data_IF_487909484157
#
_entry.id   IF_487909484157
#
_cell.length_a   1.000
_cell.length_b   1.000
_cell.length_c   1.000
_cell.angle_alpha   90.00
_cell.angle_beta   90.00
_cell.angle_gamma   90.00
#
_symmetry.space_group_name_H-M   'P 1'
#
loop_
_entity.id
_entity.type
_entity.pdbx_description
1 polymer ?
#
# COMPACT_ATOMS: atom_id res chain seq x y z
N UNK A 1 37.24 5.44 -2.24
CA UNK A 1 36.39 5.23 -1.10
C UNK A 1 34.92 6.29 -1.54
N UNK A 2 34.74 6.07 -3.01
CA UNK A 2 33.85 7.42 -3.53
C UNK A 2 32.77 6.71 -4.50
N UNK A 3 33.01 5.51 -4.80
CA UNK A 3 31.61 5.16 -6.11
C UNK A 3 30.43 4.48 -4.88
N UNK A 4 30.30 4.00 -3.50
CA UNK A 4 29.63 3.63 -2.73
C UNK A 4 28.84 4.93 -2.09
N UNK A 5 29.23 5.70 -2.04
CA UNK A 5 28.81 7.31 -1.46
C UNK A 5 27.41 7.63 -3.01
N UNK A 6 28.34 7.71 -3.94
CA UNK A 6 27.45 8.05 -5.31
C UNK A 6 26.27 7.37 -5.58
N UNK A 7 26.30 5.89 -5.18
CA UNK A 7 25.38 4.26 -5.57
C UNK A 7 24.28 5.00 -4.36
N UNK A 8 24.26 5.73 -2.91
CA UNK A 8 23.82 6.10 -2.26
C UNK A 8 23.18 7.48 -2.32
N UNK A 9 23.33 8.59 -3.17
CA UNK A 9 22.84 9.95 -3.50
C UNK A 9 21.78 9.33 -4.53
N UNK A 10 22.14 8.85 -5.74
CA UNK A 10 20.98 8.19 -6.55
C UNK A 10 20.08 7.69 -6.40
N UNK A 11 20.66 6.44 -5.26
CA UNK A 11 18.90 5.84 -4.57
C UNK A 11 18.56 7.07 -3.52
N UNK A 12 18.93 7.92 -3.07
CA UNK A 12 17.79 8.99 -2.20
C UNK A 12 17.20 9.88 -3.24
N UNK A 13 17.78 10.25 -3.98
CA UNK A 13 17.33 11.20 -5.10
C UNK A 13 16.11 10.24 -5.95
N UNK A 14 16.21 9.12 -5.78
CA UNK A 14 14.81 7.97 -7.13
C UNK A 14 13.86 8.13 -5.58
N UNK A 15 13.95 7.95 -4.76
CA UNK A 15 12.86 7.91 -3.65
C UNK A 15 12.13 9.26 -3.38
N UNK A 16 12.73 10.64 -3.46
CA UNK A 16 12.55 12.16 -3.70
C UNK A 16 11.78 12.19 -4.54
N UNK A 17 12.00 11.86 -5.81
CA UNK A 17 10.70 11.81 -6.99
C UNK A 17 9.80 11.05 -6.93
N UNK A 18 9.60 9.97 -6.19
CA UNK A 18 8.45 8.89 -5.82
C UNK A 18 7.22 9.82 -5.06
N UNK A 19 7.48 10.83 -4.41
CA UNK A 19 6.33 11.69 -3.78
C UNK A 19 6.72 13.00 -4.22
N UNK A 20 6.22 13.57 -4.50
CA UNK A 20 4.95 14.40 -5.47
C UNK A 20 4.26 15.19 -4.05
N UNK A 21 4.59 15.75 -3.14
CA UNK A 21 3.63 16.60 -2.42
C UNK A 21 3.28 17.53 -2.56
N UNK A 22 1.98 17.40 -3.37
CA UNK A 22 1.10 18.38 -3.81
C UNK A 22 1.09 19.51 -5.31
N UNK A 23 0.93 18.89 -6.81
CA UNK A 23 0.35 20.42 -7.28
C UNK A 23 -1.07 19.46 -8.10
N UNK A 24 -1.85 19.91 -8.06
CA UNK A 24 -2.95 20.27 -9.14
C UNK A 24 -4.17 18.92 -9.05
N UNK A 25 -4.86 18.89 -8.21
CA UNK A 25 -6.47 18.54 -8.43
C UNK A 25 -7.18 19.13 -9.40
N UNK A 26 -6.60 19.13 -10.62
CA UNK A 26 -7.27 19.35 -12.15
C UNK A 26 -7.79 18.64 -13.01
N UNK A 27 -7.02 17.00 -12.55
CA UNK A 27 -7.50 15.77 -13.12
C UNK A 27 -8.78 15.19 -12.63
N UNK A 28 -9.11 14.67 -11.81
CA UNK A 28 -10.32 14.50 -10.98
C UNK A 28 -11.16 14.72 -11.16
N UNK A 29 -11.93 15.57 -11.99
CA UNK A 29 -12.83 16.01 -12.21
C UNK A 29 -13.48 15.30 -13.41
N UNK A 30 -12.56 14.41 -14.47
CA UNK A 30 -13.02 13.64 -15.07
C UNK A 30 -13.79 12.46 -15.37
N UNK A 31 -13.40 12.02 -14.20
CA UNK A 31 -13.90 10.38 -13.85
C UNK A 31 -15.43 10.08 -13.07
N UNK A 32 -16.31 10.79 -12.74
CA UNK A 32 -17.32 10.92 -12.62
C UNK A 32 -18.10 10.69 -13.44
N UNK A 33 -18.42 10.03 -15.03
CA UNK A 33 -18.94 9.60 -15.77
C UNK A 33 -19.06 8.01 -16.03
N UNK A 34 -19.82 7.35 -15.42
CA UNK A 34 -20.44 6.44 -15.93
C UNK A 34 -19.48 5.35 -15.63
N UNK A 35 -19.81 4.33 -14.71
CA UNK A 35 -19.11 2.89 -13.95
C UNK A 35 -19.45 1.73 -14.63
N UNK A 36 -19.01 2.21 -15.98
CA UNK A 36 -19.45 0.78 -17.30
C UNK A 36 -17.69 0.30 -17.21
N UNK A 37 -17.02 0.37 -16.43
CA UNK A 37 -15.61 -0.06 -17.01
C UNK A 37 -14.75 -0.55 -15.78
N UNK A 38 -14.99 -1.01 -14.52
CA UNK A 38 -14.71 -1.24 -13.45
C UNK A 38 -15.87 -2.81 -13.22
N UNK A 39 -14.89 -4.23 -13.26
CA UNK A 39 -15.35 -5.23 -13.41
C UNK A 39 -15.02 -6.23 -12.05
N UNK A 40 -15.81 -6.95 -11.71
CA UNK A 40 -14.89 -8.24 -10.98
C UNK A 40 -14.26 -9.40 -11.82
N UNK A 41 -14.49 -9.34 -12.80
CA UNK A 41 -14.07 -10.25 -14.06
C UNK A 41 -12.18 -9.38 -14.60
N UNK A 42 -11.40 -10.06 -14.84
CA UNK A 42 -10.13 -10.00 -14.70
C UNK A 42 -10.23 -9.66 -16.76
N UNK A 43 -10.78 -8.19 -16.32
CA UNK A 43 -10.60 -6.95 -17.64
C UNK A 43 -8.88 -7.07 -18.41
N UNK A 44 -8.19 -8.45 -18.76
CA UNK A 44 -7.31 -7.78 -19.89
C UNK A 44 -7.77 -6.86 -20.15
N UNK A 45 -6.76 -5.54 -20.29
CA UNK A 45 -7.18 -5.12 -21.67
C UNK A 45 -6.99 -5.01 -22.63
N UNK A 46 -8.31 -5.14 -23.41
CA UNK A 46 -9.07 -5.54 -24.59
C UNK A 46 -8.18 -3.67 -25.41
N UNK A 47 -7.79 -3.16 -24.42
CA UNK A 47 -6.83 -2.13 -25.20
C UNK A 47 -5.80 -2.75 -26.07
N UNK A 48 -5.37 -2.55 -26.68
CA UNK A 48 -4.49 -1.78 -27.46
C UNK A 48 -3.19 -1.25 -26.86
N UNK A 49 -2.71 -2.33 -26.51
CA UNK A 49 -1.41 -2.02 -25.49
C UNK A 49 -0.24 -2.72 -26.58
N UNK A 50 -0.74 -3.98 -26.91
CA UNK A 50 -0.42 -4.09 -28.55
C UNK A 50 0.09 -2.84 -29.19
N UNK A 51 -0.91 -2.46 -29.59
CA UNK A 51 -0.85 -0.98 -30.68
C UNK A 51 -1.06 0.18 -30.00
N UNK A 52 -0.35 0.16 -28.83
CA UNK A 52 0.50 1.33 -27.78
C UNK A 52 1.77 0.74 -27.84
N UNK A 53 2.46 -0.57 -28.29
CA UNK A 53 3.70 -0.62 -28.22
C UNK A 53 4.70 0.59 -28.48
N UNK A 54 5.29 1.44 -27.48
CA UNK A 54 6.00 2.26 -27.48
C UNK A 54 7.41 1.84 -28.22
N UNK A 55 7.56 0.33 -28.51
CA UNK A 55 8.57 -0.62 -29.37
C UNK A 55 8.80 -0.22 -30.68
N UNK A 56 7.45 -0.25 -31.16
CA UNK A 56 7.28 0.16 -32.33
C UNK A 56 8.25 1.16 -33.18
N UNK A 57 7.48 2.46 -31.92
CA UNK A 57 7.28 3.95 -32.27
C UNK A 57 8.99 4.02 -31.95
N UNK A 58 9.55 3.69 -30.83
CA UNK A 58 10.24 4.01 -30.36
C UNK A 58 11.61 3.60 -31.58
N UNK A 59 11.26 2.35 -31.44
CA UNK A 59 12.37 1.60 -32.84
C UNK A 59 12.49 2.31 -34.28
N UNK A 60 10.95 3.13 -34.45
CA UNK A 60 11.48 4.02 -36.04
C UNK A 60 11.91 5.62 -35.44
N UNK A 61 11.66 5.82 -34.25
CA UNK A 61 12.48 7.16 -33.91
C UNK A 61 13.93 7.00 -33.74
N UNK A 62 14.54 6.12 -33.14
CA UNK A 62 15.70 6.06 -32.89
C UNK A 62 16.37 5.12 -33.33
N UNK A 63 16.04 4.75 -34.60
CA UNK A 63 16.61 3.59 -35.33
C UNK A 63 17.28 2.86 -34.89
N UNK A 64 16.77 2.21 -34.17
CA UNK A 64 17.43 0.91 -33.39
C UNK A 64 16.73 -0.33 -33.99
N UNK A 65 17.57 -1.49 -33.96
CA UNK A 65 16.97 -2.56 -34.92
C UNK A 65 16.61 -3.88 -33.76
N UNK A 66 15.42 -4.42 -34.38
CA UNK A 66 15.04 -5.09 -33.65
C UNK A 66 15.43 -6.33 -32.71
N UNK A 67 16.77 -6.68 -33.17
CA UNK A 67 17.66 -7.26 -32.19
C UNK A 67 18.60 -6.84 -31.46
N UNK A 68 18.62 -5.00 -31.03
CA UNK A 68 19.42 -4.21 -30.34
C UNK A 68 18.68 -3.77 -29.09
N UNK A 69 16.91 -4.10 -28.97
CA UNK A 69 16.56 -3.27 -28.34
C UNK A 69 15.68 -4.22 -27.29
N UNK A 70 16.32 -4.75 -25.73
CA UNK A 70 15.74 -5.36 -25.19
C UNK A 70 15.10 -4.99 -23.96
N UNK A 71 13.41 -4.85 -23.99
CA UNK A 71 12.62 -4.53 -23.20
C UNK A 71 12.49 -5.24 -21.56
N UNK A 72 12.68 -4.84 -20.69
CA UNK A 72 12.04 -4.64 -19.55
C UNK A 72 11.15 -4.31 -19.04
N UNK A 73 9.70 -4.97 -18.39
CA UNK A 73 8.88 -4.25 -18.13
C UNK A 73 8.90 -4.07 -16.60
N UNK A 74 8.64 -2.94 -15.79
CA UNK A 74 8.77 -2.51 -14.44
C UNK A 74 7.26 -2.35 -13.64
N UNK A 75 7.05 -2.60 -12.51
CA UNK A 75 6.07 -2.04 -11.90
C UNK A 75 5.78 -2.48 -10.16
N UNK A 76 5.03 -1.92 -9.96
CA UNK A 76 5.05 -1.83 -8.08
C UNK A 76 3.65 -1.99 -7.84
N UNK A 77 2.82 -2.93 -6.90
CA UNK A 77 1.64 -3.07 -6.60
C UNK A 77 0.78 -3.40 -7.88
N UNK A 78 -0.37 -2.74 -7.94
CA UNK A 78 -1.11 -3.09 -9.26
C UNK A 78 -0.59 -3.25 -10.16
N UNK A 79 0.21 -1.82 -10.54
CA UNK A 79 1.63 -2.64 -11.18
C UNK A 79 2.32 -3.43 -11.92
N UNK A 80 2.92 -3.97 -10.53
CA UNK A 80 3.67 -5.11 -10.54
C UNK A 80 3.00 -6.04 -10.62
N UNK A 81 2.00 -6.44 -10.92
CA UNK A 81 0.67 -7.45 -11.58
C UNK A 81 0.76 -7.00 -12.94
N UNK A 82 0.96 -6.06 -13.49
CA UNK A 82 0.27 -5.74 -14.71
C UNK A 82 1.77 -6.11 -15.53
N UNK A 83 2.57 -5.63 -14.98
CA UNK A 83 4.29 -5.68 -15.18
C UNK A 83 4.65 -7.34 -15.56
N UNK A 84 3.97 -8.24 -14.51
CA UNK A 84 4.56 -9.65 -14.87
C UNK A 84 3.34 -10.28 -15.47
N UNK A 85 2.09 -10.07 -15.97
CA UNK A 85 1.17 -10.48 -16.16
C UNK A 85 1.37 -9.92 -17.74
N UNK A 86 1.76 -8.77 -18.32
CA UNK A 86 2.39 -7.98 -19.78
C UNK A 86 3.72 -9.20 -20.12
N UNK A 87 4.70 -9.45 -19.60
CA UNK A 87 5.51 -10.28 -19.41
C UNK A 87 5.29 -11.95 -20.44
N UNK A 88 4.00 -12.45 -19.36
CA UNK A 88 3.65 -14.06 -19.64
C UNK A 88 2.61 -13.42 -21.32
N UNK A 89 2.01 -12.95 -21.08
CA UNK A 89 0.92 -12.71 -22.29
C UNK A 89 2.03 -12.27 -23.73
N UNK A 90 3.04 -11.40 -23.47
CA UNK A 90 3.57 -10.63 -24.57
C UNK A 90 5.17 -10.74 -24.27
N UNK A 91 6.06 -12.58 -24.57
CA UNK A 91 7.22 -12.41 -23.88
C UNK A 91 8.14 -12.27 -25.75
N UNK A 92 7.39 -12.05 -26.84
CA UNK A 92 8.46 -11.64 -27.80
C UNK A 92 8.39 -10.37 -27.50
N UNK A 93 8.07 -9.54 -26.98
CA UNK A 93 7.94 -7.84 -27.05
C UNK A 93 9.14 -7.52 -25.74
N UNK A 94 9.26 -8.38 -24.95
CA UNK A 94 10.12 -8.08 -23.72
C UNK A 94 10.61 -9.23 -23.12
N UNK A 95 11.86 -8.64 -22.46
CA UNK A 95 13.26 -9.66 -22.53
C UNK A 95 13.14 -10.60 -20.92
N UNK A 96 12.47 -9.50 -20.43
CA UNK A 96 11.99 -9.69 -18.85
C UNK A 96 11.04 -8.98 -18.13
N UNK A 97 10.53 -8.98 -16.77
CA UNK A 97 9.78 -8.55 -16.28
C UNK A 97 10.42 -8.27 -14.81
N UNK A 98 10.43 -6.73 -14.04
CA UNK A 98 10.07 -7.20 -12.71
C UNK A 98 8.66 -6.31 -11.97
N UNK A 99 8.74 -7.43 -11.40
CA UNK A 99 7.08 -7.44 -10.52
C UNK A 99 7.30 -7.82 -8.64
N UNK A 100 7.63 -5.93 -8.45
CA UNK A 100 7.72 -5.78 -7.35
C UNK A 100 6.09 -5.62 -5.83
N UNK A 101 6.09 -6.01 -5.05
CA UNK A 101 4.98 -6.22 -4.37
C UNK A 101 3.63 -6.64 -4.96
N UNK A 102 3.64 -7.25 -6.33
CA UNK A 102 2.42 -7.54 -7.15
C UNK A 102 1.67 -8.02 -6.36
N UNK A 103 0.49 -7.81 -6.70
CA UNK A 103 -0.83 -8.20 -6.20
C UNK A 103 -1.77 -8.80 -7.55
N UNK A 104 -0.82 -10.14 -8.10
CA UNK A 104 -0.86 -11.23 -8.70
C UNK A 104 -2.33 -11.91 -8.56
N UNK A 105 -3.06 -12.10 -7.56
CA UNK A 105 -4.12 -12.26 -6.69
C UNK A 105 -4.85 -11.88 -6.03
N UNK A 106 -5.98 -11.62 -6.94
CA UNK A 106 -7.14 -10.89 -6.36
C UNK A 106 -8.21 -11.57 -4.94
N UNK A 107 -7.66 -11.51 -3.96
CA UNK A 107 -8.89 -11.90 -2.75
C UNK A 107 -9.41 -10.90 -2.74
N UNK A 108 -10.96 -11.46 -2.82
CA UNK A 108 -12.28 -10.10 -1.78
C UNK A 108 -11.80 -10.10 -0.31
N UNK A 109 -11.54 -11.51 0.23
CA UNK A 109 -11.39 -11.43 1.82
C UNK A 109 -9.98 -11.41 1.85
N UNK A 110 -9.48 -10.57 2.32
CA UNK A 110 -8.00 -10.40 2.56
C UNK A 110 -7.34 -10.83 4.13
N UNK A 111 -7.86 -11.90 4.16
CA UNK A 111 -7.32 -12.73 6.04
C UNK A 111 -5.85 -13.15 6.09
N UNK A 112 -5.31 -13.23 4.86
CA UNK A 112 -3.65 -13.72 4.89
C UNK A 112 -2.97 -12.31 5.20
N UNK A 113 -3.66 -10.93 4.62
CA UNK A 113 -3.09 -9.90 5.19
C UNK A 113 -2.88 -9.53 6.65
N UNK A 114 -4.06 -9.72 7.14
CA UNK A 114 -3.99 -9.71 8.67
C UNK A 114 -3.24 -10.62 9.53
N UNK A 115 -3.33 -11.95 9.33
CA UNK A 115 -2.40 -12.92 9.10
C UNK A 115 -0.90 -12.15 9.43
N UNK A 116 -0.57 -11.62 8.14
CA UNK A 116 0.83 -11.59 7.87
C UNK A 116 1.07 -10.92 8.88
N UNK A 117 0.37 -9.65 8.95
CA UNK A 117 0.62 -8.63 9.70
C UNK A 117 0.80 -8.74 11.62
N UNK A 118 -0.20 -9.62 11.82
CA UNK A 118 0.23 -10.23 13.25
C UNK A 118 1.51 -11.10 13.71
N UNK A 119 1.84 -12.05 12.42
CA UNK A 119 3.14 -12.36 12.39
C UNK A 119 4.41 -11.38 12.48
N UNK A 120 4.44 -10.37 11.68
CA UNK A 120 5.06 -9.34 11.73
C UNK A 120 5.15 -8.51 13.05
N UNK A 121 4.17 -8.64 13.69
CA UNK A 121 3.81 -8.11 14.78
C UNK A 121 4.94 -8.61 16.14
N UNK A 122 4.92 -10.54 16.15
CA UNK A 122 5.43 -11.01 17.02
C UNK A 122 4.29 -11.16 18.08
N UNK A 123 4.52 -12.33 19.47
CA UNK A 123 3.36 -13.20 19.62
C UNK A 123 3.05 -12.02 21.05
N UNK A 124 3.52 -10.94 21.41
CA UNK A 124 3.41 -9.94 22.25
C UNK A 124 2.90 -8.80 22.34
N UNK A 125 2.91 -7.92 20.65
CA UNK A 125 2.26 -6.87 20.36
C UNK A 125 1.51 -7.55 19.66
N UNK A 126 0.99 -8.37 19.09
CA UNK A 126 0.06 -9.16 18.63
C UNK A 126 -1.33 -9.57 19.44
N UNK A 127 -0.68 -9.65 20.76
CA UNK A 127 -1.69 -10.12 21.56
C UNK A 127 -2.47 -8.56 22.18
N UNK A 128 -1.59 -7.46 22.16
CA UNK A 128 -2.16 -6.20 22.97
C UNK A 128 -2.91 -5.58 22.05
N UNK A 129 -2.20 -6.33 20.26
CA UNK A 129 -3.39 -5.24 19.69
C UNK A 129 -4.73 -5.72 19.41
N UNK A 130 -4.81 -7.50 19.89
CA UNK A 130 -6.03 -7.97 19.87
C UNK A 130 -6.81 -7.54 21.25
N UNK A 131 -6.09 -7.37 22.01
CA UNK A 131 -6.72 -6.87 23.11
C UNK A 131 -7.24 -5.46 22.84
N UNK A 132 -6.65 -4.69 22.31
CA UNK A 132 -7.16 -3.16 21.95
C UNK A 132 -8.07 -3.48 20.98
N UNK A 133 -8.59 -4.30 19.90
CA UNK A 133 -9.89 -4.10 19.34
C UNK A 133 -10.59 -4.53 20.10
N UNK A 134 -10.59 -5.50 20.98
CA UNK A 134 -11.65 -6.82 21.70
C UNK A 134 -12.18 -5.51 22.68
N UNK A 135 -11.27 -4.88 23.12
CA UNK A 135 -11.78 -3.56 24.26
C UNK A 135 -12.23 -2.13 22.86
N UNK A 136 -11.69 -1.82 21.90
CA UNK A 136 -12.31 -1.16 21.19
C UNK A 136 -13.75 -1.61 20.65
N UNK A 137 -13.77 -2.72 20.48
CA UNK A 137 -15.27 -3.09 20.13
C UNK A 137 -16.48 -3.36 21.33
N UNK A 138 -16.29 -3.82 22.44
CA UNK A 138 -17.05 -3.37 23.63
C UNK A 138 -17.36 -1.86 23.69
N UNK A 139 -16.23 -0.27 23.39
CA UNK A 139 -16.59 0.47 24.09
C UNK A 139 -17.42 1.25 22.70
N UNK A 140 -17.40 0.45 21.21
CA UNK A 140 -18.43 1.31 20.47
C UNK A 140 -19.72 0.94 20.49
N UNK A 141 -20.46 0.15 20.91
CA UNK A 141 -21.43 -0.18 21.71
C UNK A 141 -21.63 0.33 23.40
N UNK A 142 -21.59 0.81 24.03
CA UNK A 142 -21.65 1.73 25.26
C UNK A 142 -21.05 3.43 24.69
N UNK A 143 -19.65 3.75 24.21
CA UNK A 143 -19.50 5.05 24.14
C UNK A 143 -19.15 5.38 23.39
N UNK A 144 -19.47 5.00 21.85
CA UNK A 144 -18.46 5.26 20.53
C UNK A 144 -18.70 6.37 20.45
N UNK A 145 -19.04 7.25 20.53
CA UNK A 145 -18.55 8.67 19.47
C UNK A 145 -17.40 9.51 20.67
N UNK A 146 -17.32 8.95 21.85
CA UNK A 146 -16.12 9.43 22.95
C UNK A 146 -15.05 8.22 22.21
N UNK A 147 -15.15 7.34 21.96
CA UNK A 147 -13.86 6.17 21.33
C UNK A 147 -13.44 7.02 20.04
N UNK A 148 -14.44 7.29 19.58
CA UNK A 148 -13.98 8.19 17.89
C UNK A 148 -13.57 9.58 17.92
N UNK A 149 -14.13 10.32 19.16
CA UNK A 149 -13.34 11.78 19.30
C UNK A 149 -12.17 11.68 19.79
N UNK A 150 -11.64 10.68 20.64
CA UNK A 150 -10.42 10.39 20.73
C UNK A 150 -9.34 10.31 19.39
N UNK A 151 -9.61 9.58 18.76
CA UNK A 151 -9.30 9.33 17.53
C UNK A 151 -9.31 10.46 16.47
N UNK A 152 -9.99 11.10 16.85
CA UNK A 152 -10.03 12.54 15.52
C UNK A 152 -11.44 11.87 14.60
N UNK A 153 -11.73 10.71 14.76
CA UNK A 153 -12.46 10.34 13.74
C UNK A 153 -14.26 10.78 14.14
N UNK A 154 -14.49 11.47 14.53
CA UNK A 154 -16.05 12.00 14.56
C UNK A 154 -16.69 11.77 14.11
N UNK A 155 -15.95 11.85 12.61
CA UNK A 155 -17.30 12.02 11.88
C UNK A 155 -17.79 10.47 11.25
N UNK A 156 -17.10 9.70 11.55
CA UNK A 156 -17.32 8.45 10.78
C UNK A 156 -18.32 7.75 11.65
N UNK A 157 -20.31 7.65 11.21
CA UNK A 157 -20.92 6.82 11.83
C UNK A 157 -21.26 5.61 11.55
N UNK A 158 -20.30 5.18 11.03
CA UNK A 158 -20.35 3.76 10.89
C UNK A 158 -19.38 3.03 11.73
N UNK A 159 -19.32 1.85 12.66
CA UNK A 159 -18.79 1.31 13.86
C UNK A 159 -17.92 0.53 12.92
N UNK A 160 -18.15 -0.32 11.81
CA UNK A 160 -16.99 -1.11 11.10
C UNK A 160 -16.33 -0.52 10.47
N UNK A 161 -16.42 0.99 9.75
CA UNK A 161 -15.79 1.92 9.11
C UNK A 161 -14.28 2.18 9.71
N UNK A 162 -14.81 2.68 11.53
CA UNK A 162 -13.78 3.33 12.77
C UNK A 162 -13.17 1.69 12.59
N UNK A 163 -13.59 0.39 12.66
CA UNK A 163 -12.92 -0.70 13.28
C UNK A 163 -11.67 -0.70 12.28
N UNK A 164 -12.46 -0.67 10.72
CA UNK A 164 -11.37 -0.97 9.44
C UNK A 164 -10.06 0.62 9.57
N UNK A 165 -10.81 1.99 9.82
CA UNK A 165 -9.94 2.94 10.04
C UNK A 165 -8.41 2.43 11.02
N UNK A 166 -8.59 1.70 11.94
CA UNK A 166 -8.08 1.32 13.42
C UNK A 166 -6.83 0.18 12.52
N UNK A 167 -7.63 -1.04 12.02
CA UNK A 167 -6.88 -2.27 11.71
C UNK A 167 -5.82 -1.67 10.68
N UNK A 168 -6.38 -0.79 9.67
CA UNK A 168 -5.54 0.00 8.33
C UNK A 168 -4.41 0.91 9.31
N UNK A 169 -4.47 1.46 10.01
CA UNK A 169 -3.41 2.30 10.32
C UNK A 169 -2.83 1.62 11.36
N UNK A 170 -3.40 0.27 12.05
CA UNK A 170 -2.04 -0.80 12.78
C UNK A 170 -0.96 -1.35 11.41
N UNK A 171 -1.64 -1.60 10.41
CA UNK A 171 -1.14 -2.62 9.23
C UNK A 171 0.04 -1.86 8.90
N UNK A 172 -0.51 -0.29 8.61
CA UNK A 172 0.44 0.64 8.31
C UNK A 172 1.98 0.39 8.62
N UNK A 173 2.05 0.10 9.74
CA UNK A 173 3.06 0.10 10.57
C UNK A 173 4.18 -1.00 10.59
N UNK A 174 3.34 -2.13 10.51
CA UNK A 174 4.13 -3.20 9.52
C UNK A 174 4.49 -2.91 8.35
N UNK A 175 3.96 -2.58 7.28
CA UNK A 175 4.26 -2.78 6.02
C UNK A 175 5.31 -1.41 5.59
N UNK A 176 4.85 -0.23 6.75
CA UNK A 176 6.42 0.70 6.36
C UNK A 176 7.34 0.74 7.32
N UNK A 177 7.61 -0.02 7.86
CA UNK A 177 8.85 -0.45 8.52
C UNK A 177 8.85 -0.03 9.78
N UNK A 178 7.69 0.74 10.39
CA UNK A 178 7.44 1.40 11.60
C UNK A 178 6.84 0.75 13.16
N UNK A 179 7.39 -0.56 12.83
CA UNK A 179 6.40 -1.66 13.87
C UNK A 179 6.97 -1.15 15.17
N UNK A 180 8.10 -0.77 15.47
CA UNK A 180 8.43 -0.25 16.94
C UNK A 180 7.53 0.87 17.41
N UNK A 181 7.57 1.83 16.90
CA UNK A 181 6.69 2.94 17.04
C UNK A 181 5.51 3.13 17.64
N UNK A 182 4.60 2.08 17.27
CA UNK A 182 3.64 1.24 17.33
C UNK A 182 3.34 0.10 18.42
N UNK A 183 4.08 -0.85 18.60
CA UNK A 183 4.75 -1.97 19.30
C UNK A 183 5.26 -1.93 20.70
N UNK A 184 6.14 -0.92 20.65
CA UNK A 184 6.99 -1.00 22.16
C UNK A 184 6.24 0.13 23.30
N UNK A 185 5.50 1.03 23.12
CA UNK A 185 4.90 1.65 23.68
C UNK A 185 3.72 1.08 24.22
N UNK A 186 2.94 0.15 23.34
CA UNK A 186 1.88 -0.40 23.75
C UNK A 186 1.71 -1.46 24.69
N UNK A 187 2.78 -2.69 24.37
CA UNK A 187 3.75 -3.17 25.28
C UNK A 187 4.01 -2.98 26.36
N UNK A 188 4.54 -1.83 26.70
CA UNK A 188 5.12 -0.77 27.90
C UNK A 188 3.63 -0.60 28.50
N UNK A 189 2.86 0.33 27.90
CA UNK A 189 1.64 0.02 28.75
C UNK A 189 0.66 -0.60 29.03
N UNK A 190 0.59 -2.01 28.56
CA UNK A 190 0.11 -3.25 28.63
C UNK A 190 1.17 -3.56 30.16
N UNK A 191 2.07 -3.75 30.09
CA UNK A 191 3.06 -4.14 31.57
C UNK A 191 2.76 -3.24 32.59
N UNK A 192 2.70 -1.98 32.39
CA UNK A 192 2.21 -1.16 33.38
C UNK A 192 0.93 -0.37 33.77
N UNK A 193 -0.17 -1.48 33.27
CA UNK A 193 -1.32 -1.21 33.30
C UNK A 193 -1.84 0.34 33.22
N UNK A 194 -0.88 0.98 32.08
CA UNK A 194 -1.71 1.96 31.36
C UNK A 194 -2.46 1.76 30.14
N UNK A 195 -3.55 3.21 30.00
CA UNK A 195 -4.76 3.05 29.09
C UNK A 195 -4.43 2.74 27.98
N UNK A 196 -4.56 1.68 27.16
CA UNK A 196 -4.36 1.46 25.94
C UNK A 196 -4.35 1.83 24.99
N UNK A 197 -5.93 2.33 24.98
CA UNK A 197 -6.54 3.71 23.60
C UNK A 197 -5.80 5.12 23.53
N UNK A 198 -5.37 5.52 24.94
CA UNK A 198 -5.45 6.77 24.80
C UNK A 198 -3.03 6.45 24.28
N UNK A 199 -2.72 5.26 24.69
CA UNK A 199 -1.19 4.96 24.11
C UNK A 199 -2.06 4.86 22.51
N UNK A 200 -2.34 3.72 22.41
CA UNK A 200 -2.61 3.69 20.47
C UNK A 200 -3.06 4.67 19.84
N UNK A 201 -3.61 5.90 19.89
CA UNK A 201 -3.57 7.37 19.42
C UNK A 201 -2.88 7.91 19.39
N UNK A 202 -1.61 7.77 20.67
CA UNK A 202 -0.51 8.69 20.48
C UNK A 202 0.38 8.20 19.35
N UNK A 203 0.36 6.63 19.51
CA UNK A 203 1.24 5.85 18.99
C UNK A 203 0.99 5.89 17.26
N UNK A 204 -0.56 6.14 17.23
CA UNK A 204 -0.71 6.23 15.77
C UNK A 204 -0.54 7.74 14.88
N UNK A 205 -0.28 8.61 15.96
CA UNK A 205 -0.21 9.81 15.73
C UNK A 205 1.73 9.79 15.31
N UNK A 206 2.40 8.88 15.65
CA UNK A 206 3.98 8.89 15.48
C UNK A 206 4.05 8.59 14.01
N UNK A 207 3.29 7.31 13.83
CA UNK A 207 3.44 6.64 12.71
C UNK A 207 2.87 7.26 11.43
N UNK A 208 1.77 8.73 11.28
CA UNK A 208 1.54 9.12 10.40
C UNK A 208 2.35 10.50 10.14
N UNK A 209 3.97 10.49 10.74
CA UNK A 209 4.97 11.95 10.53
C UNK A 209 5.78 11.52 9.02
#
# INVERSE_FOLDING_TARGET
>A
MHMRTLIGIISLLLLLLSFPSALESYGLRRLQEKGGYLTQEEHWFHQTLDHFSPTEHLHGKYNMSEYESAWFVIGSSYAGALSAWFHLKFPHLTCGSLASSASILASYNFIEYDQQVGESAGAECKAVLQEITALVDRKLEEEGQQVKNLFGAAKISNNVDFLYLLADAAAAAFQYGFPDDLCSPLVDAKTNGKDLLVVWNSAQQRCNK
#
